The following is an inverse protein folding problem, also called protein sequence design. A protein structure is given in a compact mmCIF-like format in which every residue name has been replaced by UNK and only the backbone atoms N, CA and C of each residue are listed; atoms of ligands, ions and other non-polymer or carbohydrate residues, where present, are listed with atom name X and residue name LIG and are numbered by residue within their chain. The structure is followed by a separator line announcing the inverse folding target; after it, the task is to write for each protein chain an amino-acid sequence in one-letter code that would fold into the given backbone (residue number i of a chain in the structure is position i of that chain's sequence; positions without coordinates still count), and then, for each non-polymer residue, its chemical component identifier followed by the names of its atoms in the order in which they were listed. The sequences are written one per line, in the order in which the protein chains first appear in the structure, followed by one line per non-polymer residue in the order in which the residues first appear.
data_IF_387456775515
#
_entry.id   IF_387456775515
#
_cell.length_a   1.000
_cell.length_b   1.000
_cell.length_c   1.000
_cell.angle_alpha   90.00
_cell.angle_beta   90.00
_cell.angle_gamma   90.00
#
_symmetry.space_group_name_H-M   'P 1'
#
loop_
_entity.id
_entity.type
_entity.pdbx_description
1 polymer ?
#
# COMPACT_ATOMS: atom_id res chain seq x y z
N UNK A 1 9.66 22.31 20.36
CA UNK A 1 8.86 22.75 19.47
C UNK A 1 8.66 21.88 18.72
N UNK A 2 7.50 22.10 17.93
CA UNK A 2 6.07 21.59 17.43
C UNK A 2 7.15 20.76 16.22
N UNK A 3 7.51 19.45 16.58
CA UNK A 3 7.79 18.75 15.01
C UNK A 3 6.73 18.36 14.12
N UNK A 4 5.40 19.25 14.23
CA UNK A 4 4.23 18.34 13.53
C UNK A 4 3.81 19.63 12.61
N UNK A 5 4.43 20.98 12.45
CA UNK A 5 4.51 22.07 11.65
C UNK A 5 5.01 21.39 10.18
N UNK A 6 3.84 21.92 9.05
CA UNK A 6 4.03 21.56 7.81
C UNK A 6 5.51 21.56 7.12
N UNK A 7 6.39 23.28 7.91
CA UNK A 7 7.55 23.35 7.37
C UNK A 7 8.27 23.78 8.36
N UNK A 8 8.31 22.20 9.01
CA UNK A 8 9.00 22.15 9.96
C UNK A 8 10.45 21.00 9.88
N UNK A 9 11.55 21.18 10.45
CA UNK A 9 12.80 20.42 10.26
C UNK A 9 12.13 18.92 10.22
N UNK A 10 11.26 17.94 10.00
CA UNK A 10 10.86 16.79 11.09
C UNK A 10 10.14 16.16 9.69
N UNK A 11 9.80 16.88 7.94
CA UNK A 11 9.15 16.16 7.57
C UNK A 11 10.08 15.08 6.45
N UNK A 12 9.66 14.10 6.83
CA UNK A 12 9.62 12.48 6.42
C UNK A 12 9.48 12.35 4.72
N UNK A 13 9.96 12.17 4.29
CA UNK A 13 9.59 11.78 2.56
C UNK A 13 9.06 10.27 2.82
N UNK A 14 7.87 10.14 1.86
CA UNK A 14 7.24 8.82 1.65
C UNK A 14 7.88 7.82 1.85
N UNK A 15 8.86 7.32 1.57
CA UNK A 15 10.05 6.30 1.66
C UNK A 15 10.27 6.09 3.27
N UNK A 16 10.64 7.02 3.71
CA UNK A 16 10.84 7.39 5.19
C UNK A 16 9.88 6.83 6.03
N UNK A 17 8.66 7.78 6.27
CA UNK A 17 7.61 7.02 6.60
C UNK A 17 7.06 5.70 6.02
N UNK A 18 6.87 5.09 5.20
CA UNK A 18 7.14 3.84 4.66
C UNK A 18 7.70 2.74 5.59
N UNK A 19 9.28 3.34 5.36
CA UNK A 19 10.49 2.68 6.18
C UNK A 19 10.12 2.55 8.21
N UNK A 20 9.69 4.05 8.43
CA UNK A 20 9.15 3.56 10.07
C UNK A 20 7.83 2.69 10.52
N UNK A 21 6.92 2.66 9.51
CA UNK A 21 5.90 1.64 9.29
C UNK A 21 6.01 0.18 9.13
N UNK A 22 6.60 0.03 8.13
CA UNK A 22 7.53 -1.12 8.14
C UNK A 22 7.81 -1.56 9.57
N UNK A 23 8.45 -0.96 10.34
CA UNK A 23 9.29 -1.25 11.52
C UNK A 23 8.21 -1.46 12.67
N UNK A 24 7.46 -0.55 12.49
CA UNK A 24 5.77 -0.90 13.60
C UNK A 24 5.10 -2.18 13.40
N UNK A 25 4.91 -2.56 11.81
CA UNK A 25 4.35 -3.37 11.47
C UNK A 25 5.15 -5.11 11.99
N UNK A 26 6.65 -5.03 11.91
CA UNK A 26 7.82 -5.96 12.57
C UNK A 26 7.62 -5.76 14.42
N UNK A 27 7.75 -5.25 14.74
CA UNK A 27 7.44 -5.01 16.06
C UNK A 27 5.82 -5.58 16.34
N UNK A 28 4.99 -5.41 15.43
CA UNK A 28 3.44 -6.09 15.80
C UNK A 28 3.51 -7.67 15.61
N UNK A 29 4.26 -8.39 14.97
CA UNK A 29 4.90 -9.78 15.32
C UNK A 29 4.95 -10.31 16.32
N UNK A 30 5.42 -9.21 17.01
CA UNK A 30 5.76 -9.78 18.75
C UNK A 30 4.74 -9.82 19.74
N UNK A 31 3.26 -9.30 19.38
CA UNK A 31 2.14 -9.37 20.05
C UNK A 31 1.81 -10.63 20.43
N UNK A 32 1.68 -11.77 19.51
CA UNK A 32 1.46 -13.50 19.30
C UNK A 32 0.08 -13.01 19.86
N UNK A 33 -0.70 -12.05 19.43
CA UNK A 33 -2.10 -12.16 19.50
C UNK A 33 -2.43 -11.85 18.45
N UNK A 34 -3.34 -12.57 17.31
CA UNK A 34 -4.06 -11.85 15.80
C UNK A 34 -4.89 -10.76 15.86
N UNK A 35 -6.23 -11.41 16.89
CA UNK A 35 -6.74 -10.05 16.73
C UNK A 35 -5.70 -8.58 16.90
N UNK A 36 -5.06 -8.51 18.30
CA UNK A 36 -4.88 -7.37 18.70
C UNK A 36 -3.53 -6.90 17.26
N UNK A 37 -3.04 -7.84 17.17
CA UNK A 37 -2.10 -7.46 15.23
C UNK A 37 -2.90 -7.02 14.09
N UNK A 38 -4.01 -7.74 13.76
CA UNK A 38 -5.16 -7.42 13.17
C UNK A 38 -5.75 -6.22 13.19
N UNK A 39 -6.00 -6.25 14.71
CA UNK A 39 -6.74 -4.47 14.51
C UNK A 39 -5.23 -3.50 14.75
N UNK A 40 -4.13 -3.05 14.96
CA UNK A 40 -2.91 -2.55 14.76
C UNK A 40 -2.82 -2.35 13.21
N UNK A 41 -2.64 -3.82 12.12
CA UNK A 41 -2.31 -3.53 11.34
C UNK A 41 -3.74 -2.59 10.20
N UNK A 42 -4.67 -2.95 10.92
CA UNK A 42 -6.04 -2.03 10.31
C UNK A 42 -5.73 -0.48 10.47
N UNK A 43 -5.10 -0.05 11.93
CA UNK A 43 -4.84 1.07 12.13
C UNK A 43 -3.63 1.86 11.21
N UNK A 44 -2.68 1.33 11.02
CA UNK A 44 -1.48 1.61 10.55
C UNK A 44 -1.98 1.89 9.02
N UNK A 45 -2.94 1.08 8.33
CA UNK A 45 -3.10 0.74 7.05
C UNK A 45 -4.06 1.79 6.44
N UNK A 46 -4.77 2.34 7.80
CA UNK A 46 -6.22 3.03 7.57
C UNK A 46 -6.03 4.14 6.00
N UNK A 47 -4.61 5.13 6.24
CA UNK A 47 -4.99 6.36 5.76
C UNK A 47 -4.31 6.02 4.10
N UNK A 48 -3.42 5.29 3.99
CA UNK A 48 -2.88 4.28 2.64
C UNK A 48 -4.33 3.55 2.46
N UNK A 49 -4.72 3.08 2.89
CA UNK A 49 -6.08 1.98 2.07
C UNK A 49 -7.28 3.35 1.65
N UNK A 50 -7.48 4.21 2.34
CA UNK A 50 -8.54 4.82 1.66
C UNK A 50 -8.23 6.02 0.68
N UNK A 51 -6.78 6.27 0.99
CA UNK A 51 -6.28 6.93 0.05
C UNK A 51 -6.39 6.52 -1.75
N UNK A 52 -5.58 4.75 -1.57
CA UNK A 52 -5.59 3.89 -2.69
C UNK A 52 -7.02 3.65 -3.32
N UNK A 53 -7.66 3.68 -2.13
CA UNK A 53 -9.26 3.19 -2.68
C UNK A 53 -10.07 4.85 -3.59
N UNK A 54 -9.85 6.31 -2.84
CA UNK A 54 -10.16 7.31 -3.58
C UNK A 54 -9.64 7.39 -4.58
N UNK A 55 -8.49 7.22 -5.35
CA UNK A 55 -7.82 6.98 -6.41
C UNK A 55 -8.57 6.11 -7.83
N UNK A 56 -8.45 4.56 -6.73
CA UNK A 56 -9.24 4.30 -7.94
C UNK A 56 -10.98 4.43 -8.15
N UNK A 57 -11.47 4.85 -7.05
CA UNK A 57 -12.65 5.09 -7.03
C UNK A 57 -13.27 6.47 -8.36
N UNK A 58 -12.03 7.09 -8.16
CA UNK A 58 -11.58 8.22 -8.95
C UNK A 58 -11.80 8.13 -10.75
N UNK A 59 -11.41 6.79 -10.93
CA UNK A 59 -11.23 6.24 -12.03
C UNK A 59 -9.65 6.01 -12.63
N UNK A 60 -8.92 6.62 -11.96
CA UNK A 60 -7.86 6.25 -12.41
C UNK A 60 -7.40 4.79 -12.43
N UNK A 61 -7.45 4.09 -12.11
CA UNK A 61 -7.03 2.41 -12.31
C UNK A 61 -8.15 1.69 -13.45
N UNK A 62 -8.92 2.45 -14.45
CA UNK A 62 -9.89 1.55 -15.40
C UNK A 62 -9.07 1.81 -16.65
N UNK A 63 -7.73 2.03 -17.11
CA UNK A 63 -7.11 2.27 -18.36
C UNK A 63 -6.05 2.57 -18.24
N UNK A 64 -5.19 2.32 -19.31
CA UNK A 64 -4.10 3.07 -19.67
C UNK A 64 -4.09 5.11 -19.80
N UNK A 65 -5.05 5.39 -20.28
CA UNK A 65 -5.44 6.68 -20.53
C UNK A 65 -5.81 7.63 -19.31
N UNK A 66 -6.72 7.18 -18.62
CA UNK A 66 -6.99 7.55 -17.49
C UNK A 66 -6.11 7.97 -16.26
N UNK A 67 -5.19 6.59 -16.47
CA UNK A 67 -3.91 6.40 -15.64
C UNK A 67 -2.97 7.87 -15.97
N UNK A 68 -2.50 7.68 -17.00
CA UNK A 68 -1.78 8.81 -17.97
C UNK A 68 -2.46 10.67 -17.90
N UNK A 69 -3.50 10.46 -17.73
CA UNK A 69 -4.24 12.09 -17.25
C UNK A 69 -4.43 11.94 -15.84
N UNK A 70 -4.36 10.92 -15.04
CA UNK A 70 -3.88 11.00 -13.71
C UNK A 70 -2.67 11.62 -13.02
N UNK A 71 -1.60 10.90 -13.70
CA UNK A 71 -0.19 11.08 -13.75
C UNK A 71 0.57 12.42 -14.25
N UNK A 72 -0.04 12.71 -15.05
CA UNK A 72 0.27 13.77 -15.50
C UNK A 72 1.49 13.46 -16.90
N UNK A 73 1.39 12.64 -17.55
CA UNK A 73 2.31 12.26 -18.96
C UNK A 73 1.55 12.38 -19.58
N UNK A 74 0.74 13.21 -20.06
CA UNK A 74 -0.16 14.13 -21.23
C UNK A 74 -0.05 15.44 -21.43
N UNK A 75 1.15 15.49 -19.92
CA UNK A 75 1.30 17.26 -19.87
C UNK A 75 2.99 17.77 -19.50
N UNK A 76 3.23 19.14 -19.78
CA UNK A 76 4.35 19.11 -19.81
C UNK A 76 4.88 19.40 -18.25
N UNK A 77 6.42 18.95 -17.97
CA UNK A 77 6.58 19.46 -17.32
C UNK A 77 6.33 20.66 -16.37
N UNK A 78 6.35 20.73 -15.11
CA UNK A 78 5.79 21.30 -13.77
C UNK A 78 6.74 22.30 -13.56
N UNK A 79 6.74 23.80 -13.60
CA UNK A 79 7.94 24.45 -13.01
C UNK A 79 8.02 24.42 -11.04
N UNK A 80 9.24 24.51 -11.09
CA UNK A 80 9.51 24.34 -9.87
C UNK A 80 8.82 25.02 -8.54
N UNK A 81 8.34 26.57 -8.97
CA UNK A 81 7.42 27.30 -8.20
C UNK A 81 6.05 26.95 -8.25
N UNK A 82 5.49 25.73 -8.62
CA UNK A 82 3.66 25.90 -8.91
C UNK A 82 3.63 24.92 -8.53
N UNK A 83 2.14 24.63 -7.72
CA UNK A 83 1.65 23.53 -7.45
C UNK A 83 1.49 22.27 -8.34
N UNK A 84 1.98 21.02 -8.33
CA UNK A 84 2.84 19.80 -8.99
C UNK A 84 1.09 18.90 -8.37
N UNK A 85 -0.21 18.56 -9.07
CA UNK A 85 -1.06 18.50 -8.34
C UNK A 85 -1.27 16.74 -9.21
N UNK A 86 -0.32 16.93 -10.07
CA UNK A 86 0.02 15.41 -10.68
C UNK A 86 1.07 14.48 -10.28
N UNK A 87 2.02 15.66 -9.86
CA UNK A 87 3.41 15.18 -8.70
C UNK A 87 2.48 14.43 -7.48
N UNK A 88 2.03 15.04 -6.58
CA UNK A 88 0.76 14.44 -5.68
C UNK A 88 0.35 13.24 -5.61
N UNK A 89 -0.19 13.36 -7.06
CA UNK A 89 -1.07 11.87 -7.04
C UNK A 89 -0.04 10.78 -7.64
N UNK A 90 1.00 10.96 -8.29
CA UNK A 90 2.22 10.15 -8.16
C UNK A 90 3.11 9.54 -6.63
N UNK A 91 3.27 10.65 -6.13
CA UNK A 91 3.45 10.33 -4.97
C UNK A 91 2.61 9.72 -3.92
N UNK A 92 1.15 10.10 -3.68
CA UNK A 92 0.31 9.28 -3.25
C UNK A 92 0.27 7.49 -3.80
N UNK A 93 0.26 7.60 -5.13
CA UNK A 93 0.55 5.97 -5.17
C UNK A 93 1.88 5.25 -5.26
N UNK A 94 2.76 5.76 -4.85
CA UNK A 94 3.71 5.39 -4.67
C UNK A 94 3.85 5.15 -3.31
N UNK A 95 3.19 5.51 -2.04
CA UNK A 95 3.10 5.82 -0.92
C UNK A 95 2.24 4.97 -0.52
N UNK A 96 1.22 4.66 -1.18
CA UNK A 96 -0.03 3.88 -0.76
C UNK A 96 0.79 1.88 -1.33
N UNK A 97 1.46 2.03 -2.72
CA UNK A 97 1.78 0.57 -2.77
C UNK A 97 2.63 0.47 -2.29
N UNK A 98 3.31 1.19 -1.51
CA UNK A 98 4.71 0.71 -0.79
C UNK A 98 4.63 0.36 0.95
N UNK A 99 3.25 0.98 1.05
CA UNK A 99 3.15 0.43 2.55
C UNK A 99 2.67 -0.58 2.49
N UNK A 100 1.30 -0.99 1.38
CA UNK A 100 0.50 -2.33 1.64
C UNK A 100 1.74 -3.38 1.08
N UNK A 101 2.60 -2.57 -0.10
CA UNK A 101 3.91 -4.29 0.04
C UNK A 101 4.66 -3.94 1.51
N UNK A 102 4.73 -3.13 1.99
CA UNK A 102 5.22 -3.69 3.44
C UNK A 102 4.43 -4.08 4.40
N UNK A 103 3.39 -4.18 4.56
CA UNK A 103 2.36 -5.11 5.35
C UNK A 103 2.44 -6.54 4.76
N UNK A 104 2.18 -6.48 3.55
CA UNK A 104 2.72 -8.05 2.87
C UNK A 104 3.94 -8.56 3.87
N UNK A 105 5.11 -7.82 3.24
CA UNK A 105 6.22 -8.51 3.79
C UNK A 105 6.48 -8.94 5.09
N UNK A 106 6.08 -8.18 5.72
CA UNK A 106 6.57 -7.68 7.24
C UNK A 106 5.64 -8.37 8.16
N UNK A 107 3.97 -8.81 8.07
CA UNK A 107 3.20 -8.94 8.62
C UNK A 107 3.43 -10.84 8.84
N UNK A 108 3.66 -11.23 9.97
CA UNK A 108 3.85 -12.47 10.07
C UNK A 108 3.02 -13.10 10.90
N UNK A 109 2.32 -14.45 11.21
CA UNK A 109 2.25 -15.16 11.92
C UNK A 109 3.51 -15.78 13.21
N UNK A 110 3.48 -16.24 14.46
CA UNK A 110 4.66 -16.19 15.06
C UNK A 110 4.94 -17.84 14.50
N UNK A 111 6.78 -17.82 14.62
CA UNK A 111 7.08 -19.67 13.94
C UNK A 111 6.92 -20.72 15.28
N UNK A 112 6.55 -20.43 15.97
CA UNK A 112 6.62 -21.16 17.53
C UNK A 112 4.90 -21.58 17.48
N UNK A 113 4.75 -23.21 16.88
CA UNK A 113 3.73 -23.62 16.37
C UNK A 113 2.76 -23.24 17.48
N UNK A 114 2.85 -23.59 18.79
CA UNK A 114 2.04 -23.44 19.78
C UNK A 114 1.84 -22.24 20.41
N UNK A 115 2.90 -21.16 19.90
CA UNK A 115 2.17 -19.76 20.20
C UNK A 115 1.02 -18.94 19.23
N UNK A 116 1.78 -20.26 17.77
CA UNK A 116 1.03 -19.37 16.50
C UNK A 116 -0.46 -20.02 17.07
N UNK A 117 -0.77 -21.23 17.85
CA UNK A 117 -2.32 -21.57 17.98
C UNK A 117 -2.80 -20.79 19.24
N UNK A 118 -1.89 -20.84 20.17
CA UNK A 118 -2.85 -20.19 21.41
C UNK A 118 -2.67 -18.96 20.94
N UNK A 119 -2.12 -17.86 20.28
CA UNK A 119 -2.92 -16.58 19.68
C UNK A 119 -3.70 -16.19 18.52
N UNK A 120 -4.40 -17.09 18.19
CA UNK A 120 -5.55 -17.43 16.82
C UNK A 120 -5.36 -17.36 16.02
N UNK A 121 -3.72 -17.73 15.71
CA UNK A 121 -3.40 -17.47 13.87
C UNK A 121 -3.84 -19.05 13.23
N UNK A 122 -4.24 -19.93 13.74
CA UNK A 122 -3.97 -21.36 13.38
C UNK A 122 -5.65 -21.35 12.85
N UNK A 123 -5.98 -21.52 12.24
CA UNK A 123 -7.87 -21.49 11.48
C UNK A 123 -8.31 -22.42 11.09
N UNK A 124 -7.29 -23.91 11.04
CA UNK A 124 -7.83 -25.31 10.87
C UNK A 124 -6.48 -25.87 10.66
N UNK A 125 -6.75 -27.25 10.68
CA UNK A 125 -5.65 -28.36 10.17
C UNK A 125 -5.92 -29.02 8.74
N UNK A 126 -5.37 -29.37 7.77
CA UNK A 126 -4.96 -29.94 6.22
C UNK A 126 -5.55 -31.62 6.81
N UNK A 127 -5.81 -32.39 5.98
CA UNK A 127 -6.43 -33.46 6.24
C UNK A 127 -5.09 -34.46 6.40
N UNK A 128 -3.64 -33.81 6.21
CA UNK A 128 -2.29 -34.49 6.99
C UNK A 128 -1.98 -33.95 8.20
N UNK A 129 -2.92 -33.13 8.50
CA UNK A 129 -2.54 -32.34 10.00
C UNK A 129 -1.75 -31.13 9.97
N UNK A 130 -1.19 -30.70 8.83
CA UNK A 130 -0.55 -29.41 9.36
C UNK A 130 -1.58 -27.95 9.27
N UNK A 131 -0.91 -27.30 9.85
CA UNK A 131 -1.96 -26.07 10.17
C UNK A 131 -1.78 -25.15 8.94
N UNK A 132 -3.79 -24.59 9.32
CA UNK A 132 -3.81 -23.66 7.98
C UNK A 132 -3.62 -22.12 8.66
N UNK A 133 -2.90 -21.43 8.28
CA UNK A 133 -2.96 -19.50 9.21
C UNK A 133 -3.38 -19.06 8.20
N UNK A 134 -3.87 -18.07 9.36
CA UNK A 134 -4.36 -16.65 8.75
C UNK A 134 -3.61 -15.41 9.04
N UNK A 135 -3.35 -14.38 7.84
CA UNK A 135 -2.36 -13.70 8.37
C UNK A 135 -2.77 -12.13 8.51
N UNK A 136 -2.89 -11.75 9.96
CA UNK A 136 -3.26 -10.42 9.95
C UNK A 136 -3.23 -9.30 9.08
N UNK A 137 -2.50 -9.19 8.11
CA UNK A 137 -2.37 -8.20 7.12
C UNK A 137 -3.42 -8.35 5.91
N UNK A 138 -4.15 -10.11 5.62
CA UNK A 138 -5.06 -10.20 4.69
C UNK A 138 -6.41 -9.07 4.83
N UNK A 139 -7.11 -9.27 5.85
CA UNK A 139 -8.89 -8.56 5.54
C UNK A 139 -8.27 -6.95 4.99
N UNK A 140 -7.08 -6.54 5.83
CA UNK A 140 -6.97 -5.06 4.95
C UNK A 140 -6.25 -5.30 4.07
N UNK A 141 -5.62 -5.95 3.31
CA UNK A 141 -5.05 -5.79 1.74
C UNK A 141 -6.02 -6.63 1.13
N UNK A 142 -6.38 -7.74 1.05
CA UNK A 142 -6.91 -8.54 0.04
C UNK A 142 -8.16 -7.80 -1.10
N UNK A 143 -8.88 -7.22 0.19
CA UNK A 143 -9.61 -6.11 -0.90
C UNK A 143 -9.09 -4.95 -1.79
N UNK A 144 -8.17 -5.29 -1.80
CA UNK A 144 -7.29 -3.87 -2.47
C UNK A 144 -6.89 -4.30 -3.76
N UNK A 145 -6.54 -5.71 -3.64
CA UNK A 145 -6.20 -6.89 -4.82
C UNK A 145 -6.62 -6.71 -5.93
N UNK A 146 -7.74 -6.57 -6.21
CA UNK A 146 -8.06 -5.96 -7.69
C UNK A 146 -7.77 -5.02 -8.26
N UNK A 147 -7.89 -3.94 -7.59
CA UNK A 147 -7.18 -2.54 -7.96
C UNK A 147 -5.38 -2.32 -7.95
N UNK A 148 -4.85 -3.18 -7.31
CA UNK A 148 -3.10 -3.47 -7.20
C UNK A 148 -3.35 -4.26 -9.09
N UNK A 149 -4.08 -5.30 -9.09
CA UNK A 149 -4.11 -6.18 -10.79
C UNK A 149 -4.45 -5.15 -11.34
N UNK A 150 -5.27 -4.38 -11.55
CA UNK A 150 -5.45 -3.29 -12.45
C UNK A 150 -4.05 -2.05 -12.97
N UNK A 151 -3.69 -1.51 -11.48
CA UNK A 151 -2.26 -1.08 -11.78
C UNK A 151 -1.17 -1.76 -12.79
N UNK A 152 -1.33 -3.22 -12.66
CA UNK A 152 0.08 -3.75 -13.30
C UNK A 152 -0.69 -4.06 -14.83
N UNK A 153 -1.66 -4.07 -14.64
CA UNK A 153 -2.65 -4.15 -16.12
C UNK A 153 -1.96 -3.22 -16.49
N UNK A 154 -2.03 -1.81 -15.83
CA UNK A 154 -2.19 -0.48 -16.83
C UNK A 154 -0.29 -0.29 -17.43
N UNK A 155 0.17 -0.95 -16.43
CA UNK A 155 1.65 -0.51 -16.46
C UNK A 155 2.48 -1.65 -17.79
N UNK A 156 1.40 -2.67 -17.67
CA UNK A 156 1.75 -2.90 -19.03
C UNK A 156 1.40 -2.85 -20.27
N UNK A 157 -0.32 -1.66 -20.37
CA UNK A 157 -0.75 -1.17 -21.39
C UNK A 157 -0.40 0.06 -21.64
N UNK A 158 0.70 0.70 -20.78
CA UNK A 158 1.09 1.92 -20.84
C UNK A 158 2.51 1.36 -22.47
N UNK A 159 2.70 0.15 -22.29
CA UNK A 159 3.74 0.08 -23.70
C UNK A 159 2.80 -0.30 -24.83
N UNK A 160 1.88 -0.03 -25.17
CA UNK A 160 0.82 -0.40 -26.33
C UNK A 160 1.20 0.89 -27.27
N UNK A 161 1.43 1.06 -28.41
CA UNK A 161 1.46 2.50 -29.68
C UNK A 161 0.72 3.28 -29.17
N UNK A 162 -1.00 2.93 -28.53
CA UNK A 162 -1.73 4.05 -28.24
C UNK A 162 -1.52 4.56 -27.12
N UNK A 163 -1.21 3.74 -26.20
CA UNK A 163 -0.53 4.56 -24.82
C UNK A 163 0.44 5.62 -25.00
N UNK A 164 1.01 4.94 -25.79
CA UNK A 164 2.40 5.89 -26.15
C UNK A 164 2.36 6.91 -27.04
N UNK A 165 1.22 7.22 -27.88
CA UNK A 165 1.65 8.40 -28.58
C UNK A 165 0.41 9.27 -27.60
N UNK A 166 0.17 8.67 -26.84
CA UNK A 166 -0.89 10.28 -25.39
C UNK A 166 -0.25 10.45 -24.55
N UNK A 167 1.40 10.28 -24.32
CA UNK A 167 2.30 10.71 -23.47
C UNK A 167 2.84 12.15 -24.21
N UNK A 168 2.94 13.16 -23.69
CA UNK A 168 3.70 14.27 -24.02
C UNK A 168 4.86 14.35 -24.67
N UNK A 169 5.50 14.59 -25.52
CA UNK A 169 6.70 14.39 -26.01
C UNK A 169 8.06 15.42 -25.27
#
# INVERSE_FOLDING_TARGET
ENLSRPDGPAHLSSMEKVTLQEALLLISNHFGDYDRQSNFVGEMLREANSQFLEIANAGAFRGATEFIAFVGLDKPPVPSNTEDICGQNRSNIVFCVNLILGAIKRCSWPDDPERATRGGFVVSLTESGNPVCRNPAAPHVVPLLPHLMSLIKIFNELFTPEAQNSIHE
#
